data_IF_970420899108
#
_entry.id   IF_970420899108
#
_cell.length_a   1.000
_cell.length_b   1.000
_cell.length_c   1.000
_cell.angle_alpha   90.00
_cell.angle_beta   90.00
_cell.angle_gamma   90.00
#
_symmetry.space_group_name_H-M   'P 1'
#
loop_
_entity.id
_entity.type
_entity.pdbx_description
1 polymer ?
#
# COMPACT_ATOMS: atom_id res chain seq x y z
N UNK A 1 -7.52 20.61 -14.19
CA UNK A 1 -8.67 20.27 -13.50
C UNK A 1 -8.98 19.00 -12.94
N UNK A 2 -8.40 18.52 -12.00
CA UNK A 2 -8.44 17.07 -11.55
C UNK A 2 -10.02 16.84 -11.94
N UNK A 3 -10.19 15.09 -12.33
CA UNK A 3 -11.96 14.65 -12.12
C UNK A 3 -12.41 14.52 -11.33
N UNK A 4 -14.04 14.25 -11.25
CA UNK A 4 -14.45 14.19 -10.42
C UNK A 4 -15.56 13.42 -9.92
N UNK A 5 -15.88 12.29 -9.41
CA UNK A 5 -16.41 11.43 -9.21
C UNK A 5 -17.50 11.61 -8.12
N UNK A 6 -18.54 10.91 -8.34
CA UNK A 6 -19.16 10.29 -7.22
C UNK A 6 -19.22 9.79 -6.26
N UNK A 7 -19.54 10.00 -4.88
CA UNK A 7 -19.44 9.62 -3.75
C UNK A 7 -20.48 8.72 -3.30
N UNK A 8 -20.44 7.11 -3.54
CA UNK A 8 -21.19 6.72 -3.83
C UNK A 8 -21.77 6.74 -2.12
N UNK A 9 -21.52 6.34 -1.25
CA UNK A 9 -21.56 6.14 0.21
C UNK A 9 -22.15 7.50 0.93
N UNK A 10 -22.68 8.62 0.25
CA UNK A 10 -23.30 9.82 0.60
C UNK A 10 -24.47 10.03 -0.22
N UNK A 11 -25.44 10.75 1.00
CA UNK A 11 -26.58 11.23 0.32
C UNK A 11 -26.39 12.14 -0.99
N UNK A 12 -26.98 11.93 -1.76
CA UNK A 12 -26.80 13.31 -2.97
C UNK A 12 -25.49 12.63 -3.54
N UNK A 13 -24.80 11.81 -3.88
CA UNK A 13 -23.93 10.90 -4.22
C UNK A 13 -22.99 12.50 -4.98
N UNK A 14 -22.79 13.53 -4.11
CA UNK A 14 -21.77 14.09 -4.22
C UNK A 14 -20.03 14.18 -4.96
N UNK A 15 -20.29 15.40 -6.17
CA UNK A 15 -19.14 14.79 -6.95
C UNK A 15 -17.57 15.22 -6.09
N UNK A 16 -16.71 14.25 -5.74
CA UNK A 16 -15.37 14.54 -5.00
C UNK A 16 -14.01 14.03 -5.95
N UNK A 17 -12.83 15.63 -5.68
CA UNK A 17 -12.00 15.02 -6.57
C UNK A 17 -11.20 14.53 -6.39
N UNK A 18 -10.73 13.40 -7.43
CA UNK A 18 -9.76 11.95 -7.56
C UNK A 18 -8.87 12.32 -8.33
N UNK A 19 -7.87 11.63 -8.05
CA UNK A 19 -6.33 11.57 -8.37
C UNK A 19 -5.56 12.45 -7.81
N UNK A 20 -5.54 12.38 -6.44
CA UNK A 20 -5.06 13.65 -5.59
C UNK A 20 -3.60 12.53 -5.31
N UNK A 21 -3.13 11.55 -5.57
CA UNK A 21 -2.58 10.93 -5.32
C UNK A 21 -1.13 11.40 -6.37
N UNK A 22 -1.64 12.05 -7.21
CA UNK A 22 -0.41 12.40 -8.06
C UNK A 22 0.35 13.55 -7.18
N UNK A 23 0.08 14.32 -6.29
CA UNK A 23 0.33 15.41 -5.67
C UNK A 23 1.39 14.69 -4.66
N UNK A 24 1.13 13.35 -3.88
CA UNK A 24 1.93 12.93 -3.15
C UNK A 24 3.10 12.26 -3.86
N UNK A 25 3.03 11.84 -5.47
CA UNK A 25 4.31 11.27 -6.03
C UNK A 25 4.95 12.41 -6.11
N UNK A 26 4.52 13.26 -6.56
CA UNK A 26 5.17 14.60 -7.09
C UNK A 26 6.15 14.96 -5.67
N UNK A 27 5.61 15.19 -4.30
CA UNK A 27 6.08 16.13 -3.08
C UNK A 27 6.90 14.48 -2.48
N UNK A 28 6.83 13.57 -2.80
CA UNK A 28 7.49 12.07 -2.26
C UNK A 28 9.04 12.04 -3.03
N UNK A 29 8.56 12.22 -4.36
CA UNK A 29 10.10 12.18 -5.26
C UNK A 29 10.90 13.35 -4.96
N UNK A 30 9.95 14.53 -5.13
CA UNK A 30 11.22 15.67 -4.84
C UNK A 30 11.96 15.82 -3.00
N UNK A 31 11.28 15.50 -2.04
CA UNK A 31 11.77 15.31 -0.98
C UNK A 31 12.94 13.93 -0.90
N UNK A 32 12.82 12.78 -1.57
CA UNK A 32 13.70 11.98 -2.15
C UNK A 32 14.93 12.62 -2.67
N UNK A 33 14.82 13.41 -3.91
CA UNK A 33 15.62 14.02 -4.08
C UNK A 33 16.54 15.00 -3.74
N UNK A 34 15.80 15.56 -2.56
CA UNK A 34 16.85 16.65 -1.93
C UNK A 34 17.62 15.52 -1.10
N UNK A 35 16.82 14.43 -0.22
CA UNK A 35 17.72 13.59 0.34
C UNK A 35 18.48 13.50 -0.21
N UNK A 36 19.23 12.71 -1.27
CA UNK A 36 20.41 12.46 -1.76
C UNK A 36 21.00 13.84 -2.76
N UNK A 37 20.51 14.85 -2.82
CA UNK A 37 21.32 15.56 -3.47
C UNK A 37 22.13 16.61 -2.11
N UNK A 38 21.41 16.74 -0.84
CA UNK A 38 21.98 17.24 0.40
C UNK A 38 23.03 16.43 1.12
N UNK A 39 22.80 14.84 0.62
CA UNK A 39 23.80 14.12 0.88
C UNK A 39 23.73 13.16 2.83
N UNK A 40 22.28 13.40 2.84
CA UNK A 40 21.36 13.08 3.83
C UNK A 40 21.65 11.53 3.96
N UNK A 41 21.66 11.18 3.35
CA UNK A 41 22.08 9.48 2.78
C UNK A 41 23.08 9.14 1.52
N UNK A 42 23.65 8.23 2.23
CA UNK A 42 24.76 7.64 1.28
C UNK A 42 24.63 6.91 0.32
N UNK A 43 25.11 6.63 -0.42
CA UNK A 43 25.24 6.08 -1.55
C UNK A 43 26.18 4.35 -1.37
N UNK A 44 25.91 3.23 -1.80
CA UNK A 44 27.06 2.22 -1.78
C UNK A 44 26.57 1.67 -3.14
N UNK A 45 28.24 1.50 -3.70
CA UNK A 45 28.49 0.80 -4.83
C UNK A 45 27.97 1.53 -5.90
N UNK A 46 27.84 3.34 -5.98
CA UNK A 46 27.22 4.60 -6.25
C UNK A 46 25.59 4.47 -6.88
N UNK A 47 24.81 2.91 -6.08
CA UNK A 47 23.80 3.43 -5.86
C UNK A 47 22.78 4.02 -4.92
N UNK A 48 21.79 4.16 -5.00
CA UNK A 48 20.89 5.36 -4.40
C UNK A 48 19.95 5.33 -4.17
N UNK A 49 20.05 4.49 -3.20
CA UNK A 49 18.73 4.26 -1.92
C UNK A 49 17.44 5.50 -2.38
N UNK A 50 17.55 6.50 -2.12
CA UNK A 50 16.70 7.23 -1.83
C UNK A 50 16.18 7.81 -3.79
N UNK A 51 17.04 7.78 -4.52
CA UNK A 51 16.34 7.63 -6.01
C UNK A 51 16.09 6.71 -6.24
N UNK A 52 16.54 5.60 -5.73
CA UNK A 52 15.77 3.99 -6.17
C UNK A 52 14.18 3.80 -5.51
N UNK A 53 13.74 4.56 -4.60
CA UNK A 53 12.35 4.77 -3.88
C UNK A 53 11.88 5.76 -5.17
N UNK A 54 12.65 6.77 -4.90
CA UNK A 54 12.00 8.03 -6.13
C UNK A 54 11.17 7.19 -7.35
N UNK A 55 11.94 6.59 -8.16
CA UNK A 55 11.83 5.69 -9.31
C UNK A 55 10.43 5.12 -9.11
N UNK A 56 11.13 4.12 -8.10
CA UNK A 56 9.34 3.14 -7.43
C UNK A 56 8.22 4.05 -7.48
N UNK A 57 8.40 4.93 -6.69
CA UNK A 57 6.92 5.10 -6.38
C UNK A 57 6.53 6.31 -7.41
N UNK A 58 7.65 7.03 -8.49
CA UNK A 58 7.24 7.66 -9.89
C UNK A 58 6.43 6.03 -10.94
N UNK A 59 6.86 5.23 -10.76
CA UNK A 59 6.10 4.00 -11.69
C UNK A 59 5.57 3.74 -10.99
N UNK A 60 4.66 4.12 -9.62
CA UNK A 60 3.58 3.20 -8.96
C UNK A 60 2.62 4.82 -9.32
N UNK A 61 2.74 5.67 -8.91
CA UNK A 61 2.05 6.62 -9.63
C UNK A 61 1.79 6.99 -10.67
N UNK A 62 2.57 6.67 -11.86
CA UNK A 62 2.69 6.40 -13.07
C UNK A 62 1.35 4.96 -13.64
N UNK A 63 1.67 3.95 -12.83
CA UNK A 63 0.95 3.15 -13.25
C UNK A 63 -0.74 3.33 -13.05
N UNK A 64 -1.12 4.15 -12.16
CA UNK A 64 -1.83 4.13 -11.30
C UNK A 64 -3.16 5.14 -12.44
N UNK A 65 -1.79 6.34 -13.15
CA UNK A 65 -2.34 7.37 -13.84
C UNK A 65 -2.94 6.81 -15.03
N UNK A 66 -2.13 5.71 -15.91
CA UNK A 66 -2.40 4.86 -16.75
C UNK A 66 -3.75 4.25 -16.38
N UNK A 67 -3.78 3.38 -15.25
CA UNK A 67 -5.00 2.88 -15.09
C UNK A 67 -5.99 3.72 -14.65
N UNK A 68 -5.84 4.68 -14.17
CA UNK A 68 -6.77 5.72 -14.21
C UNK A 68 -7.63 6.67 -15.92
N UNK A 69 -6.72 6.31 -16.80
CA UNK A 69 -7.13 6.79 -18.37
C UNK A 69 -7.30 6.05 -19.12
N UNK A 70 -6.90 4.60 -19.18
CA UNK A 70 -7.17 3.45 -19.99
C UNK A 70 -8.12 2.43 -19.86
N UNK A 71 -8.16 2.57 -18.59
CA UNK A 71 -8.85 1.49 -17.78
C UNK A 71 -8.56 0.17 -17.97
N UNK A 72 -7.46 -0.25 -17.83
CA UNK A 72 -7.01 -1.11 -18.27
C UNK A 72 -7.09 -2.73 -17.72
N UNK A 73 -6.99 -3.84 -18.56
CA UNK A 73 -7.78 -5.08 -17.87
C UNK A 73 -7.21 -5.48 -16.77
N UNK A 74 -7.83 -6.09 -15.73
CA UNK A 74 -7.42 -6.63 -14.48
C UNK A 74 -5.89 -7.49 -14.84
N UNK A 75 -5.21 -8.07 -15.75
CA UNK A 75 -4.33 -8.54 -16.23
C UNK A 75 -3.00 -7.78 -15.95
N UNK A 76 -3.22 -6.78 -16.52
CA UNK A 76 -2.52 -5.63 -16.96
C UNK A 76 -1.98 -5.13 -15.64
N UNK A 77 -3.09 -4.77 -14.64
CA UNK A 77 -3.11 -4.15 -13.67
C UNK A 77 -2.17 -5.28 -12.46
N UNK A 78 -2.62 -6.48 -12.32
CA UNK A 78 -1.73 -7.21 -11.98
C UNK A 78 -0.57 -7.84 -12.35
N UNK A 79 0.02 -7.48 -13.63
CA UNK A 79 1.00 -7.78 -13.65
C UNK A 79 2.61 -6.73 -13.93
N UNK A 80 1.82 -5.55 -14.45
CA UNK A 80 2.50 -4.23 -14.31
C UNK A 80 3.48 -4.16 -13.29
N UNK A 81 3.36 -4.00 -12.04
CA UNK A 81 4.31 -3.85 -10.96
C UNK A 81 5.66 -4.74 -10.94
N UNK A 82 5.45 -5.59 -11.53
CA UNK A 82 6.79 -6.55 -12.09
C UNK A 82 7.88 -5.82 -12.58
N UNK A 83 7.62 -4.54 -13.45
CA UNK A 83 8.46 -3.94 -14.38
C UNK A 83 9.04 -2.91 -13.31
N UNK A 84 7.98 -2.32 -11.74
CA UNK A 84 8.57 -1.55 -10.77
C UNK A 84 9.48 -2.00 -10.10
N UNK A 85 9.49 -3.44 -10.10
CA UNK A 85 10.78 -3.91 -9.12
C UNK A 85 12.14 -4.01 -9.78
N UNK A 86 12.39 -3.93 -10.96
CA UNK A 86 13.93 -3.93 -11.56
C UNK A 86 14.63 -2.65 -11.24
N UNK A 87 14.58 -1.34 -10.69
CA UNK A 87 15.32 -0.62 -9.58
C UNK A 87 15.62 -1.46 -8.09
N UNK A 88 14.86 -2.07 -7.24
CA UNK A 88 15.01 -2.72 -6.19
C UNK A 88 15.86 -3.50 -6.50
N UNK A 89 15.89 -4.76 -7.21
CA UNK A 89 16.47 -6.02 -7.89
C UNK A 89 18.25 -5.37 -8.10
N UNK A 90 18.51 -4.45 -8.47
CA UNK A 90 19.73 -3.97 -8.91
C UNK A 90 20.42 -3.18 -7.52
N UNK A 91 19.39 -2.69 -6.75
CA UNK A 91 19.90 -2.27 -5.30
C UNK A 91 19.86 -3.25 -4.45
N UNK A 92 19.06 -4.32 -4.45
CA UNK A 92 19.23 -5.33 -3.71
C UNK A 92 20.67 -6.06 -4.34
N UNK A 93 21.23 -6.38 -5.13
CA UNK A 93 22.33 -7.43 -5.19
C UNK A 93 23.53 -5.91 -5.10
N UNK A 94 23.31 -4.27 -5.17
CA UNK A 94 24.32 -3.55 -5.07
C UNK A 94 24.61 -3.56 -3.90
N UNK A 95 23.82 -3.91 -2.57
CA UNK A 95 23.84 -3.50 -1.44
C UNK A 95 23.99 -4.74 -0.86
N UNK A 96 24.38 -5.99 -1.31
CA UNK A 96 24.06 -7.09 -1.04
C UNK A 96 23.21 -7.42 -0.08
N UNK A 97 22.01 -7.10 -0.32
CA UNK A 97 20.94 -7.37 1.36
C UNK A 97 20.30 -8.60 1.32
N UNK A 98 20.04 -9.13 2.53
CA UNK A 98 19.83 -10.30 3.38
C UNK A 98 18.53 -11.36 2.09
N UNK A 99 18.68 -12.10 1.54
CA UNK A 99 18.02 -13.33 0.66
C UNK A 99 17.13 -13.79 1.75
N UNK A 100 17.28 -13.97 3.01
CA UNK A 100 16.38 -14.51 3.68
C UNK A 100 15.16 -14.09 4.01
N UNK A 101 14.07 -14.75 4.72
CA UNK A 101 12.75 -14.49 4.73
C UNK A 101 12.40 -14.85 6.18
N UNK A 102 11.86 -14.62 7.42
CA UNK A 102 11.49 -15.40 8.22
C UNK A 102 9.79 -15.17 8.20
N UNK A 103 9.17 -16.55 7.69
CA UNK A 103 8.01 -16.53 7.39
C UNK A 103 7.25 -16.99 9.12
N UNK A 104 5.65 -16.40 9.10
CA UNK A 104 4.96 -16.57 10.31
C UNK A 104 4.79 -18.78 10.15
N UNK A 105 5.04 -19.14 11.40
CA UNK A 105 4.51 -20.32 11.55
C UNK A 105 5.49 -21.79 10.39
N UNK A 106 6.56 -20.76 9.31
CA UNK A 106 7.53 -21.64 8.89
C UNK A 106 8.73 -21.30 9.40
N UNK A 107 9.33 -20.45 9.97
CA UNK A 107 10.66 -20.23 10.32
C UNK A 107 11.65 -19.25 8.91
N UNK A 108 12.60 -19.14 9.36
CA UNK A 108 13.63 -18.39 8.20
C UNK A 108 13.78 -19.50 6.96
N UNK A 109 13.80 -18.73 5.62
CA UNK A 109 13.88 -19.37 4.58
C UNK A 109 15.19 -18.12 4.38
N UNK A 110 15.68 -19.21 3.24
CA UNK A 110 16.95 -18.35 2.97
C UNK A 110 16.37 -18.75 1.19
N UNK A 111 16.39 -17.80 -0.01
CA UNK A 111 16.05 -18.02 -1.09
C UNK A 111 17.01 -17.77 -1.83
N UNK A 112 18.48 -17.28 -1.61
CA UNK A 112 19.76 -17.53 -2.14
C UNK A 112 19.63 -16.60 -3.52
N UNK A 113 19.22 -17.20 -4.97
CA UNK A 113 19.44 -16.05 -5.88
C UNK A 113 18.11 -15.90 -6.32
N UNK A 114 17.00 -16.92 -6.35
CA UNK A 114 15.87 -16.45 -6.36
C UNK A 114 15.18 -15.46 -5.59
N UNK A 115 15.72 -14.85 -4.70
CA UNK A 115 15.60 -13.88 -4.26
C UNK A 115 15.29 -12.38 -4.91
N UNK A 116 16.54 -12.30 -5.61
CA UNK A 116 16.35 -11.25 -6.48
C UNK A 116 15.43 -11.33 -8.02
N UNK A 117 15.23 -12.06 -8.38
CA UNK A 117 14.55 -12.55 -9.30
C UNK A 117 13.35 -12.95 -9.55
N UNK A 118 12.86 -13.62 -8.36
CA UNK A 118 11.55 -14.01 -8.05
C UNK A 118 10.75 -13.38 -7.11
N UNK A 119 11.47 -13.51 -5.61
CA UNK A 119 10.94 -12.80 -4.10
C UNK A 119 10.47 -11.12 -4.70
N UNK A 120 11.61 -10.29 -4.89
CA UNK A 120 11.20 -9.03 -5.20
C UNK A 120 10.55 -8.60 -5.63
N UNK A 121 10.49 -9.34 -7.09
CA UNK A 121 8.84 -9.11 -7.94
C UNK A 121 7.97 -9.24 -7.67
N UNK A 122 7.65 -10.95 -6.93
CA UNK A 122 6.03 -11.16 -6.13
C UNK A 122 6.13 -10.39 -4.75
N UNK A 123 7.02 -9.72 -4.04
CA UNK A 123 6.88 -8.51 -2.98
C UNK A 123 6.19 -7.51 -3.46
N UNK A 124 6.39 -6.54 -4.57
CA UNK A 124 6.34 -5.37 -5.07
C UNK A 124 4.71 -5.86 -6.02
N UNK A 125 4.76 -6.90 -6.50
CA UNK A 125 3.34 -7.03 -7.18
C UNK A 125 2.22 -7.03 -6.22
N UNK A 126 2.18 -8.06 -5.04
CA UNK A 126 1.30 -8.51 -4.35
C UNK A 126 1.16 -7.56 -3.42
N UNK A 127 2.09 -6.57 -2.75
CA UNK A 127 1.99 -5.07 -1.73
C UNK A 127 1.10 -4.42 -2.86
N UNK A 128 1.48 -3.76 -4.14
CA UNK A 128 0.79 -2.52 -4.58
C UNK A 128 -0.68 -2.97 -5.15
N UNK A 129 -1.00 -4.54 -5.87
CA UNK A 129 -2.15 -4.70 -5.72
C UNK A 129 -3.48 -5.10 -4.94
N UNK A 130 -2.64 -5.50 -3.44
CA UNK A 130 -3.13 -6.03 -2.28
C UNK A 130 -3.93 -4.44 -1.64
N UNK A 131 -2.89 -3.35 -1.45
CA UNK A 131 -3.40 -2.09 -0.97
C UNK A 131 -4.39 -1.52 -1.76
N UNK A 132 -4.16 -1.46 -3.27
CA UNK A 132 -5.12 -0.73 -3.97
C UNK A 132 -6.59 -1.62 -4.02
N UNK A 133 -6.53 -3.05 -3.79
CA UNK A 133 -7.89 -3.66 -3.79
C UNK A 133 -8.53 -3.23 -2.42
N UNK A 134 -7.71 -3.08 -1.34
CA UNK A 134 -8.78 -2.78 0.06
C UNK A 134 -8.53 -0.56 0.25
N UNK A 135 -10.10 -0.75 -0.84
CA UNK A 135 -10.05 0.60 -0.64
C UNK A 135 -12.26 0.92 -0.86
N UNK A 136 -12.06 2.15 -1.24
CA UNK A 136 -13.88 2.18 -1.88
C UNK A 136 -14.82 2.77 -0.88
N UNK A 137 -14.05 3.46 0.74
CA UNK A 137 -14.81 4.19 1.17
C UNK A 137 -13.74 5.33 1.89
N UNK A 138 -14.47 6.37 1.87
CA UNK A 138 -13.93 7.39 2.72
C UNK A 138 -12.42 7.38 3.69
N UNK A 139 -11.54 7.50 3.80
CA UNK A 139 -10.76 7.50 4.64
C UNK A 139 -9.82 6.03 4.88
N UNK A 140 -10.44 4.83 4.06
CA UNK A 140 -10.03 3.53 4.46
C UNK A 140 -8.66 3.43 3.57
N UNK A 141 -8.14 3.68 1.90
CA UNK A 141 -7.21 3.68 1.51
C UNK A 141 -6.15 4.29 2.03
N UNK A 142 -6.38 5.44 2.78
CA UNK A 142 -5.28 6.21 3.40
C UNK A 142 -5.03 6.36 5.20
N UNK A 143 -5.87 5.92 5.71
CA UNK A 143 -5.67 5.62 7.25
C UNK A 143 -5.15 4.24 7.14
N UNK A 144 -5.17 3.28 6.86
CA UNK A 144 -4.90 1.74 6.77
C UNK A 144 -3.55 1.74 6.19
N UNK A 145 -3.18 2.30 5.26
CA UNK A 145 -1.54 2.91 4.49
C UNK A 145 -1.05 3.41 5.70
N UNK A 146 -1.26 4.52 6.06
CA UNK A 146 -0.67 5.62 7.30
C UNK A 146 -0.37 4.87 8.37
N UNK A 147 -1.53 3.35 8.59
CA UNK A 147 -0.57 2.68 9.92
C UNK A 147 0.47 1.93 9.34
N UNK A 148 0.45 1.42 8.30
CA UNK A 148 1.64 0.49 7.85
C UNK A 148 2.88 1.59 7.77
N UNK A 149 2.78 2.87 7.43
CA UNK A 149 3.87 3.82 6.80
C UNK A 149 4.70 3.88 8.58
N UNK A 150 3.58 4.21 9.68
CA UNK A 150 4.08 4.56 11.01
C UNK A 150 4.40 3.28 11.20
N UNK A 151 3.84 2.33 11.36
CA UNK A 151 4.69 0.92 11.52
C UNK A 151 6.65 0.16 10.95
N UNK A 152 6.44 0.57 9.78
CA UNK A 152 7.74 0.57 8.90
C UNK A 152 8.77 1.65 9.44
N UNK A 153 8.05 2.92 9.53
CA UNK A 153 9.34 3.64 10.07
C UNK A 153 9.76 3.23 11.18
N UNK A 154 8.82 3.13 12.57
CA UNK A 154 9.25 2.72 13.67
C UNK A 154 10.08 1.88 13.56
N UNK A 155 9.38 0.71 12.50
CA UNK A 155 10.31 -0.29 12.84
C UNK A 155 12.19 -0.44 12.24
N UNK A 156 11.85 0.70 11.38
CA UNK A 156 13.49 1.03 11.16
C UNK A 156 13.89 1.55 11.93
N UNK A 157 13.64 2.91 12.49
CA UNK A 157 14.07 3.24 13.40
C UNK A 157 14.92 2.57 14.22
N UNK A 158 14.10 1.97 15.60
CA UNK A 158 14.14 0.80 16.71
C UNK A 158 15.19 0.20 15.58
N UNK A 159 14.92 -0.57 14.79
CA UNK A 159 16.54 -1.31 14.67
C UNK A 159 17.64 -0.61 13.59
N UNK A 160 17.72 0.78 13.80
CA UNK A 160 18.74 1.32 13.52
C UNK A 160 18.93 1.47 11.87
N UNK A 161 18.26 1.49 11.47
CA UNK A 161 18.39 1.17 9.72
C UNK A 161 18.61 2.56 9.03
N UNK A 162 19.87 2.70 8.82
CA UNK A 162 20.55 3.97 7.86
C UNK A 162 19.29 4.94 7.05
N UNK A 163 18.54 4.50 6.37
CA UNK A 163 17.25 4.49 5.37
C UNK A 163 16.02 4.82 5.82
N UNK A 164 15.82 4.62 7.42
CA UNK A 164 14.62 5.40 8.10
C UNK A 164 13.94 6.86 7.75
N UNK A 165 15.14 7.59 7.88
CA UNK A 165 14.32 8.89 7.33
C UNK A 165 14.06 8.94 5.29
N UNK A 166 14.05 8.18 4.78
CA UNK A 166 13.48 8.47 3.51
C UNK A 166 11.52 8.54 3.91
N UNK A 167 11.60 7.46 5.10
CA UNK A 167 9.76 7.96 5.17
C UNK A 167 9.62 9.16 5.72
N UNK A 168 9.70 10.06 6.19
CA UNK A 168 9.24 11.18 6.67
C UNK A 168 8.70 11.67 5.50
N UNK A 169 8.95 12.36 4.61
CA UNK A 169 8.24 12.76 3.68
C UNK A 169 6.86 12.12 2.98
N UNK A 170 7.24 10.91 2.66
CA UNK A 170 5.94 9.83 2.39
C UNK A 170 4.53 10.17 3.50
N UNK A 171 5.42 9.68 4.75
CA UNK A 171 4.55 10.04 5.69
C UNK A 171 3.77 10.83 6.18
N UNK A 172 4.26 12.17 6.19
CA UNK A 172 3.97 13.17 6.48
C UNK A 172 2.69 14.06 5.29
N UNK A 173 2.93 13.78 4.39
CA UNK A 173 2.30 13.72 2.75
C UNK A 173 1.53 12.95 2.96
N UNK A 174 1.30 11.92 3.04
CA UNK A 174 0.21 10.76 3.36
C UNK A 174 -0.54 10.98 4.37
N UNK A 175 -0.81 11.42 5.51
CA UNK A 175 -1.23 11.86 6.91
C UNK A 175 -2.00 12.98 6.10
N UNK A 176 -1.64 14.05 5.44
CA UNK A 176 -2.34 15.15 4.81
C UNK A 176 -3.33 15.02 4.15
N UNK A 177 -3.63 14.37 2.97
CA UNK A 177 -4.04 13.12 2.28
C UNK A 177 -5.12 12.89 3.13
N UNK A 178 -5.00 11.65 4.16
CA UNK A 178 -5.70 10.98 4.93
C UNK A 178 -6.65 11.77 5.70
N UNK A 179 -6.29 12.99 6.20
CA UNK A 179 -7.26 13.94 6.40
C UNK A 179 -8.39 14.30 6.03
N UNK A 180 -8.11 14.86 4.15
CA UNK A 180 -8.45 15.10 3.65
C UNK A 180 -9.34 13.68 2.88
N UNK A 181 -9.11 12.66 2.79
CA UNK A 181 -9.65 11.81 2.25
C UNK A 181 -11.01 11.05 3.26
N UNK A 182 -10.30 10.76 4.53
CA UNK A 182 -10.99 10.80 5.29
C UNK A 182 -12.55 11.43 5.72
N UNK A 183 -12.07 13.07 5.45
CA UNK A 183 -13.52 13.67 5.20
C UNK A 183 -14.12 13.69 4.20
N UNK A 184 -13.71 12.85 3.34
CA UNK A 184 -14.63 12.78 2.10
C UNK A 184 -14.63 13.59 1.20
N UNK A 185 -13.46 14.79 1.58
CA UNK A 185 -12.86 15.97 0.30
C UNK A 185 -12.36 15.51 -0.86
N UNK A 186 -11.59 14.47 -0.88
CA UNK A 186 -10.82 13.90 -2.08
C UNK A 186 -10.97 12.65 -1.98
N UNK A 187 -10.36 12.30 -3.59
CA UNK A 187 -10.00 10.76 -3.29
C UNK A 187 -8.32 10.30 -3.64
N UNK A 188 -7.85 10.16 -3.28
CA UNK A 188 -6.27 9.38 -3.89
C UNK A 188 -6.73 8.62 -5.00
N UNK A 189 -7.12 8.20 -5.72
CA UNK A 189 -7.63 7.35 -6.93
C UNK A 189 -6.31 6.24 -7.15
N UNK A 190 -6.28 5.62 -8.05
CA UNK A 190 -5.24 4.74 -8.85
C UNK A 190 -4.08 5.19 -8.54
N UNK A 191 -3.46 6.08 -9.16
CA UNK A 191 -2.17 7.12 -8.80
C UNK A 191 -2.19 6.97 -7.46
N UNK A 192 -2.80 7.45 -6.66
CA UNK A 192 -2.25 7.28 -5.05
C UNK A 192 -2.17 6.01 -4.48
N UNK A 193 -2.66 4.93 -5.04
CA UNK A 193 -3.02 3.00 -4.27
C UNK A 193 -2.03 2.58 -4.55
N UNK A 194 -1.56 3.33 -5.77
CA UNK A 194 -0.36 2.07 -6.55
C UNK A 194 0.97 2.66 -6.34
N UNK A 195 0.91 4.06 -6.48
CA UNK A 195 1.93 4.84 -5.61
C UNK A 195 2.82 4.80 -4.15
N UNK A 196 1.25 4.45 -3.09
CA UNK A 196 1.85 4.30 -1.62
C UNK A 196 1.87 2.76 -1.47
N UNK A 197 1.55 1.75 -2.06
CA UNK A 197 1.49 0.36 -2.07
C UNK A 197 3.40 0.08 -2.64
N UNK A 198 3.53 0.99 -3.98
CA UNK A 198 4.87 0.86 -4.17
C UNK A 198 5.88 1.19 -3.05
N UNK A 199 5.72 2.53 -2.70
CA UNK A 199 6.42 3.27 -0.98
C UNK A 199 6.18 1.84 -0.41
N UNK A 200 5.48 1.25 0.42
CA UNK A 200 5.36 0.37 1.24
C UNK A 200 6.12 -0.66 0.68
N UNK A 201 5.68 -1.56 -0.22
CA UNK A 201 6.88 -2.64 -0.80
C UNK A 201 8.39 -2.19 -1.29
N UNK A 202 8.55 -1.07 -1.52
CA UNK A 202 10.05 -0.72 -1.58
C UNK A 202 11.01 -0.26 -0.64
N UNK A 203 10.16 0.69 0.06
CA UNK A 203 10.82 0.76 1.52
C UNK A 203 11.06 -0.32 2.51
N UNK A 204 9.99 -1.39 2.77
CA UNK A 204 10.35 -2.40 3.21
C UNK A 204 11.94 -3.40 2.48
N UNK A 205 11.64 -3.23 1.17
CA UNK A 205 12.79 -4.62 0.77
C UNK A 205 14.14 -3.64 1.02
N UNK A 206 14.42 -2.07 0.75
CA UNK A 206 15.65 -1.25 1.07
C UNK A 206 16.06 -1.27 2.59
N UNK A 207 15.31 -1.59 3.33
CA UNK A 207 15.03 -1.40 4.75
C UNK A 207 15.57 -3.00 5.68
N UNK A 208 15.21 -3.80 4.58
CA UNK A 208 15.57 -5.55 5.34
C UNK A 208 13.93 -5.53 6.04
N UNK A 209 13.28 -4.59 6.31
CA UNK A 209 11.97 -4.98 6.63
C UNK A 209 10.93 -6.11 6.21
N UNK A 210 11.63 -7.03 5.44
CA UNK A 210 10.48 -7.84 4.74
C UNK A 210 9.61 -8.61 5.09
N UNK A 211 10.06 -9.25 6.36
CA UNK A 211 8.90 -10.16 7.49
C UNK A 211 8.00 -9.21 8.36
N UNK A 212 8.79 -7.97 8.39
CA UNK A 212 7.57 -6.84 9.08
C UNK A 212 6.39 -6.86 7.99
N UNK A 213 6.95 -6.46 6.63
CA UNK A 213 5.58 -6.19 5.95
C UNK A 213 5.08 -7.28 5.61
N UNK A 214 5.45 -8.64 5.67
CA UNK A 214 4.74 -9.28 5.48
C UNK A 214 3.62 -9.58 6.56
N UNK A 215 3.90 -9.36 7.78
CA UNK A 215 2.96 -9.43 8.91
C UNK A 215 1.84 -8.33 8.91
N UNK A 216 2.24 -7.15 8.81
CA UNK A 216 1.27 -5.79 8.60
C UNK A 216 0.34 -6.30 7.64
N UNK A 217 0.96 -6.01 6.55
CA UNK A 217 -0.26 -6.91 5.21
C UNK A 217 -0.79 -8.08 5.12
N UNK A 218 -0.97 -8.82 6.39
CA UNK A 218 -1.53 -9.93 6.22
C UNK A 218 -3.74 -9.26 5.85
N UNK A 219 -3.98 -8.27 6.63
CA UNK A 219 -5.20 -8.01 6.36
C UNK A 219 -5.74 -7.88 5.07
N UNK A 220 -4.88 -6.87 4.06
CA UNK A 220 -4.62 -6.96 2.53
C UNK A 220 -4.92 -8.17 1.89
N UNK A 221 -3.89 -9.14 1.89
CA UNK A 221 -3.68 -10.46 1.54
C UNK A 221 -5.32 -11.19 1.99
N UNK A 222 -5.66 -11.65 3.08
CA UNK A 222 -6.78 -11.89 3.17
C UNK A 222 -8.03 -11.21 2.51
N UNK A 223 -8.03 -9.83 3.00
CA UNK A 223 -9.34 -9.63 1.96
C UNK A 223 -8.68 -10.02 0.03
N UNK A 224 -8.31 -9.89 -0.14
CA UNK A 224 -7.76 -10.00 -1.80
C UNK A 224 -7.77 -11.34 -1.96
N UNK A 225 -7.43 -12.84 -1.66
CA UNK A 225 -7.54 -13.16 -1.71
C UNK A 225 -8.72 -14.14 -1.55
N UNK A 226 -9.47 -13.45 -0.76
CA UNK A 226 -11.12 -13.76 -0.35
C UNK A 226 -11.81 -13.52 -1.58
N UNK A 227 -11.37 -12.13 -2.15
CA UNK A 227 -12.28 -11.96 -3.58
C UNK A 227 -11.54 -12.26 -4.10
N UNK A 228 -10.71 -12.94 -4.96
CA UNK A 228 -10.46 -13.38 -5.76
C UNK A 228 -11.01 -14.94 -5.95
N UNK A 229 -10.99 -15.76 -4.90
CA UNK A 229 -11.66 -16.93 -4.65
C UNK A 229 -12.93 -17.38 -4.96
N UNK A 230 -13.23 -16.08 -4.51
CA UNK A 230 -14.69 -15.90 -4.39
C UNK A 230 -15.06 -15.71 -6.14
N UNK A 231 -14.34 -14.74 -6.70
CA UNK A 231 -14.68 -14.48 -7.59
C UNK A 231 -14.62 -15.82 -8.97
N UNK A 232 -13.33 -16.69 -8.65
CA UNK A 232 -12.87 -17.76 -9.50
C UNK A 232 -14.03 -19.08 -9.24
N UNK A 233 -14.37 -19.25 -7.84
CA UNK A 233 -15.14 -20.29 -7.80
C UNK A 233 -16.82 -19.87 -7.72
N UNK A 234 -17.33 -18.93 -7.15
CA UNK A 234 -18.74 -18.65 -7.29
C UNK A 234 -18.87 -17.46 -8.49
N UNK A 235 -18.05 -16.88 -8.82
CA UNK A 235 -18.53 -15.70 -10.09
C UNK A 235 -19.01 -14.55 -9.87
N UNK A 236 -18.99 -14.41 -8.45
CA UNK A 236 -19.76 -13.06 -7.90
C UNK A 236 -18.70 -12.24 -7.57
N UNK A 237 -19.44 -10.59 -7.47
CA UNK A 237 -18.48 -9.59 -6.64
C UNK A 237 -18.69 -9.34 -5.42
N UNK A 238 -18.31 -8.73 -4.96
CA UNK A 238 -18.41 -8.46 -3.38
C UNK A 238 -19.31 -6.99 -3.75
N UNK A 239 -20.20 -6.41 -2.65
CA UNK A 239 -20.46 -5.33 -2.96
C UNK A 239 -21.81 -4.91 -1.51
N UNK A 240 -21.41 -3.94 -1.43
CA UNK A 240 -22.75 -3.60 -0.04
C UNK A 240 -23.24 -2.05 -0.74
N UNK A 241 -24.25 -3.12 0.08
CA UNK A 241 -25.65 -1.60 -0.25
C UNK A 241 -25.73 -0.32 0.64
N UNK A 242 -26.32 1.14 0.28
CA UNK A 242 -26.32 2.00 1.51
C UNK A 242 -27.07 2.00 1.20
N UNK A 243 -27.94 2.54 2.23
CA UNK A 243 -29.83 2.99 2.53
C UNK A 243 -29.59 4.52 2.96
N UNK A 244 -28.53 5.13 2.64
CA UNK A 244 -28.83 6.73 2.99
C UNK A 244 -27.69 6.84 4.15
N UNK A 245 -27.58 6.21 5.28
CA UNK A 245 -26.70 6.82 6.38
C UNK A 245 -25.57 5.36 6.82
N UNK A 246 -25.72 4.15 6.24
CA UNK A 246 -25.15 3.09 7.11
C UNK A 246 -24.79 1.89 5.36
N UNK A 247 -24.21 1.48 5.86
CA UNK A 247 -23.82 0.21 4.98
C UNK A 247 -23.89 -1.14 5.35
N UNK A 248 -24.66 -2.45 4.45
CA UNK A 248 -25.02 -3.53 4.73
C UNK A 248 -24.98 -4.58 3.70
N UNK A 249 -24.40 -5.96 4.25
CA UNK A 249 -24.10 -6.86 3.36
C UNK A 249 -24.99 -7.84 3.38
N UNK A 250 -25.55 -8.71 2.31
CA UNK A 250 -26.00 -9.89 2.19
C UNK A 250 -25.02 -11.06 1.74
N UNK A 251 -24.13 -11.06 1.78
CA UNK A 251 -22.69 -12.02 1.95
C UNK A 251 -21.15 -11.54 2.29
N UNK A 252 -20.41 -12.22 2.40
CA UNK A 252 -19.14 -11.96 3.13
C UNK A 252 -18.07 -12.34 2.00
N UNK A 253 -17.72 -11.32 1.05
CA UNK A 253 -17.01 -11.51 -0.02
C UNK A 253 -15.72 -10.62 0.09
N UNK A 254 -15.78 -9.83 1.13
CA UNK A 254 -14.34 -8.98 1.38
C UNK A 254 -14.62 -8.96 2.78
N UNK A 255 -13.36 -8.13 3.19
CA UNK A 255 -13.85 -7.36 4.53
C UNK A 255 -14.61 -6.77 5.20
N UNK A 256 -15.07 -6.01 3.99
CA UNK A 256 -15.84 -4.65 4.20
C UNK A 256 -17.45 -5.21 4.63
N UNK A 257 -17.97 -6.40 3.44
CA UNK A 257 -18.85 -7.05 3.72
C UNK A 257 -18.98 -8.14 4.97
N UNK A 258 -17.99 -8.55 5.41
CA UNK A 258 -17.81 -9.61 6.45
C UNK A 258 -17.73 -8.97 7.11
N UNK A 259 -17.57 -7.72 7.83
CA UNK A 259 -18.13 -6.93 8.87
C UNK A 259 -19.42 -6.43 8.97
N UNK A 260 -19.97 -5.90 7.61
CA UNK A 260 -21.52 -5.75 7.53
C UNK A 260 -22.37 -6.56 7.27
N UNK A 261 -21.95 -7.82 7.73
CA UNK A 261 -23.32 -8.77 7.09
C UNK A 261 -24.09 -9.51 8.00
N UNK A 262 -25.34 -8.87 6.92
CA UNK A 262 -26.39 -8.37 8.16
C UNK A 262 -26.59 -7.04 9.18
N UNK A 263 -25.55 -6.98 8.81
CA UNK A 263 -25.69 -5.55 10.38
C UNK A 263 -25.14 -4.00 9.63
N UNK A 264 -26.06 -3.49 9.80
CA UNK A 264 -25.99 -2.37 9.77
C UNK A 264 -25.06 -1.19 10.42
N UNK A 265 -23.49 -0.64 8.84
CA UNK A 265 -22.81 -0.06 10.03
C UNK A 265 -22.37 1.34 9.31
N UNK A 266 -22.63 2.57 10.12
CA UNK A 266 -21.74 3.66 9.10
C UNK A 266 -20.81 3.35 8.43
N UNK A 267 -20.34 4.10 7.40
CA UNK A 267 -19.10 4.36 6.57
C UNK A 267 -17.68 4.25 7.53
N UNK A 268 -17.88 5.17 8.72
CA UNK A 268 -17.23 5.23 9.64
C UNK A 268 -16.59 3.97 10.59
N UNK A 269 -17.73 3.67 10.87
CA UNK A 269 -17.72 2.23 12.19
C UNK A 269 -16.69 1.15 11.34
N UNK A 270 -17.39 0.85 9.91
CA UNK A 270 -16.20 0.11 9.04
C UNK A 270 -14.93 0.33 8.93
N UNK A 271 -14.93 1.47 8.48
CA UNK A 271 -13.26 2.01 8.54
C UNK A 271 -12.46 1.64 9.66
N UNK A 272 -13.36 2.50 10.60
CA UNK A 272 -12.76 2.01 12.09
C UNK A 272 -12.24 0.92 12.56
N UNK A 273 -13.28 -0.38 12.16
CA UNK A 273 -13.00 -1.97 12.64
C UNK A 273 -11.96 -2.45 11.62
N UNK A 274 -11.68 -2.02 10.38
CA UNK A 274 -10.95 -2.62 9.16
C UNK A 274 -9.29 -1.89 9.90
N UNK A 275 -9.34 -0.24 10.21
CA UNK A 275 -8.06 0.13 10.72
C UNK A 275 -7.31 -0.25 12.09
N UNK A 276 -8.12 -0.58 12.79
CA UNK A 276 -7.55 -1.22 13.95
C UNK A 276 -7.43 -2.60 13.68
N UNK A 277 -7.94 -3.56 12.46
CA UNK A 277 -7.42 -4.92 12.20
C UNK A 277 -6.26 -4.63 11.91
N UNK A 278 -5.67 -3.71 10.92
CA UNK A 278 -4.43 -3.29 10.17
C UNK A 278 -3.52 -2.85 11.46
N UNK A 279 -4.15 -1.96 12.34
CA UNK A 279 -3.14 -1.70 13.92
C UNK A 279 -2.57 -2.64 14.21
N UNK A 280 -3.53 -4.07 14.50
CA UNK A 280 -3.11 -4.75 15.60
C UNK A 280 -2.17 -5.58 15.09
N UNK A 281 -2.30 -5.43 13.48
CA UNK A 281 -0.91 -6.95 12.51
C UNK A 281 -0.16 -6.12 12.51
N UNK A 282 0.12 -4.70 12.38
CA UNK A 282 1.15 -3.92 12.13
C UNK A 282 1.76 -3.62 13.60
N UNK A 283 1.20 -3.30 14.81
CA UNK A 283 1.61 -3.77 16.32
C UNK A 283 2.55 -5.13 16.34
N UNK A 284 1.56 -6.15 16.26
CA UNK A 284 2.61 -7.30 16.29
C UNK A 284 3.79 -7.10 15.21
N UNK A 285 3.73 -7.04 14.35
CA UNK A 285 5.06 -6.81 13.02
C UNK A 285 5.57 -6.26 14.15
N UNK A 286 5.82 -4.92 14.60
CA UNK A 286 6.54 -4.32 15.11
C UNK A 286 7.59 -5.09 16.30
N UNK A 287 6.10 -5.82 17.29
CA UNK A 287 6.75 -6.64 18.08
C UNK A 287 7.31 -7.14 18.32
N UNK A 288 7.13 -8.40 17.21
CA UNK A 288 8.14 -9.41 16.95
C UNK A 288 9.29 -8.57 16.38
N UNK A 289 9.80 -8.00 15.45
CA UNK A 289 10.87 -7.61 14.68
C UNK A 289 11.84 -7.14 15.64
N UNK A 290 11.42 -6.73 17.39
CA UNK A 290 12.19 -6.16 18.31
C UNK A 290 12.50 -7.64 19.67
N UNK A 291 11.96 -8.50 19.04
CA UNK A 291 12.20 -10.04 20.05
C UNK A 291 13.34 -10.53 19.05
#
# INVERSE_FOLDING_TARGET
MFPRVPDQHKEGKPLVPNGLGVVFVLFTTVYLFLLYFLGIVKTVNDVSAPLTLAVCILFGGFMGLLDDWMDLKWRYKAFMPLIAALPLVYLAQQYSLRTSIMLPFVGMIDFSSSYYFVIIPLIVMIVTNVINQLGGLNGLETVCSAVILIGLLGTSELLGQPYFTMMFGPLIFWLVLAIFNFRGKIFVGNSGSFAIGMTIASFSIITDLKASLLVSILPYVFNSSWILLTIFFVRKKASVAFDGKKLVSNHRRSLITLITYKRPLTERQVVAAISLIVTLFTVLSVAIAVI
#
